data_IF_163151219174
#
_entry.id   IF_163151219174
#
_cell.length_a   1.000
_cell.length_b   1.000
_cell.length_c   1.000
_cell.angle_alpha   90.00
_cell.angle_beta   90.00
_cell.angle_gamma   90.00
#
_symmetry.space_group_name_H-M   'P 1'
#
loop_
_entity.id
_entity.type
_entity.pdbx_description
1 polymer ?
#
# COMPACT_ATOMS: atom_id res chain seq x y z
N UNK A 1 -3.42 22.57 9.60
CA UNK A 1 -4.70 22.79 9.13
C UNK A 1 -4.78 21.76 7.74
N UNK A 2 -5.61 20.37 7.66
CA UNK A 2 -5.86 19.44 6.35
C UNK A 2 -6.14 20.78 5.58
N UNK A 3 -5.48 20.04 3.97
CA UNK A 3 -5.35 21.37 2.81
C UNK A 3 -7.21 20.80 2.43
N UNK A 4 -7.92 22.46 2.36
CA UNK A 4 -9.24 22.18 1.64
C UNK A 4 -9.04 22.08 0.40
N UNK A 5 -9.69 21.01 -0.26
CA UNK A 5 -9.84 20.61 -1.59
C UNK A 5 -10.15 21.63 -2.39
N UNK A 6 -9.43 22.10 -3.49
CA UNK A 6 -9.34 22.94 -4.25
C UNK A 6 -10.60 22.33 -6.03
N UNK A 7 -11.23 23.40 -6.46
CA UNK A 7 -12.33 22.92 -7.22
C UNK A 7 -11.44 22.39 -8.74
N UNK A 8 -11.90 21.27 -9.12
CA UNK A 8 -10.98 20.74 -10.00
C UNK A 8 -9.85 19.62 -9.52
N UNK A 9 -9.36 19.90 -8.50
CA UNK A 9 -8.17 19.27 -8.34
C UNK A 9 -8.25 18.03 -8.01
N UNK A 10 -7.33 16.79 -7.82
CA UNK A 10 -7.75 15.27 -7.90
C UNK A 10 -6.91 14.50 -6.49
N UNK A 11 -7.41 13.89 -5.77
CA UNK A 11 -6.84 13.29 -4.56
C UNK A 11 -7.36 11.55 -4.95
N UNK A 12 -6.29 10.61 -4.50
CA UNK A 12 -6.90 9.90 -3.41
C UNK A 12 -7.26 9.67 -2.28
N UNK A 13 -8.40 9.11 -1.85
CA UNK A 13 -8.98 9.05 -0.74
C UNK A 13 -8.60 7.52 -0.25
N UNK A 14 -7.81 7.69 0.97
CA UNK A 14 -7.28 6.46 1.51
C UNK A 14 -7.67 6.54 2.73
N UNK A 15 -8.35 5.54 3.63
CA UNK A 15 -8.90 5.55 4.39
C UNK A 15 -8.27 4.76 5.79
N UNK A 16 -8.01 4.55 6.54
CA UNK A 16 -7.73 4.61 7.96
C UNK A 16 -7.09 3.30 8.35
N UNK A 17 -8.00 2.48 7.46
CA UNK A 17 -7.83 0.69 7.52
C UNK A 17 -6.88 0.57 6.36
N UNK A 18 -6.29 1.53 5.09
CA UNK A 18 -5.32 0.89 4.46
C UNK A 18 -5.90 0.99 3.14
N UNK A 19 -7.41 0.83 2.50
CA UNK A 19 -7.96 0.63 1.35
C UNK A 19 -8.18 2.46 0.87
N UNK A 20 -8.19 2.26 -0.47
CA UNK A 20 -8.31 3.58 -1.20
C UNK A 20 -10.12 3.43 -1.88
N UNK A 21 -10.47 4.47 -2.21
CA UNK A 21 -11.91 4.21 -2.89
C UNK A 21 -11.31 4.26 -4.36
N UNK A 22 -11.88 2.64 -4.99
CA UNK A 22 -10.91 2.21 -6.14
C UNK A 22 -12.65 2.36 -7.15
N UNK A 23 -12.34 2.30 -8.63
CA UNK A 23 -13.23 2.02 -9.37
C UNK A 23 -12.91 0.28 -9.90
N UNK A 24 -13.94 -0.33 -9.52
CA UNK A 24 -13.56 -2.14 -9.99
C UNK A 24 -13.35 -2.41 -11.56
N UNK A 25 -12.27 -2.51 -11.25
CA UNK A 25 -11.65 -3.16 -12.58
C UNK A 25 -11.38 -2.18 -13.25
N UNK A 26 -11.17 -0.56 -12.87
CA UNK A 26 -11.27 0.17 -14.11
C UNK A 26 -12.66 0.59 -15.14
N UNK A 27 -13.55 -0.40 -14.82
CA UNK A 27 -14.89 -0.07 -15.74
C UNK A 27 -15.32 0.92 -15.24
N UNK A 28 -15.46 1.98 -16.34
CA UNK A 28 -16.58 3.43 -16.26
C UNK A 28 -18.07 3.16 -16.36
N UNK A 29 -18.88 2.09 -16.71
CA UNK A 29 -20.08 1.49 -16.88
C UNK A 29 -20.59 2.06 -15.81
N UNK A 30 -21.96 2.62 -16.08
CA UNK A 30 -22.97 2.72 -15.03
C UNK A 30 -23.42 1.45 -14.26
N UNK A 31 -23.80 1.80 -12.84
CA UNK A 31 -23.68 1.44 -11.77
C UNK A 31 -22.50 -0.01 -11.43
N UNK A 32 -21.18 0.07 -11.92
CA UNK A 32 -20.46 -0.47 -11.65
C UNK A 32 -19.73 -0.30 -10.37
N UNK A 33 -19.40 -0.93 -9.72
CA UNK A 33 -18.85 -0.99 -8.54
C UNK A 33 -17.47 0.08 -8.02
N UNK A 34 -18.12 0.83 -6.96
CA UNK A 34 -17.06 1.72 -6.01
C UNK A 34 -16.31 0.70 -4.88
N UNK A 35 -15.02 0.23 -4.54
CA UNK A 35 -14.78 -0.57 -3.76
C UNK A 35 -13.79 -0.06 -3.07
N UNK A 36 -13.51 -0.73 -1.82
CA UNK A 36 -12.45 -0.41 -1.41
C UNK A 36 -11.12 -1.73 -1.75
N UNK A 37 -10.12 -0.84 -2.20
CA UNK A 37 -8.81 -1.73 -3.19
C UNK A 37 -7.43 -1.17 -2.14
N UNK A 38 -6.54 -2.24 -2.35
CA UNK A 38 -5.24 -1.47 -1.99
C UNK A 38 -4.70 -0.79 -3.19
N UNK A 39 -4.28 0.68 -1.79
CA UNK A 39 -3.34 1.35 -3.16
C UNK A 39 -2.74 0.97 -4.28
N UNK A 40 -3.07 1.19 -5.48
CA UNK A 40 -1.69 0.59 -6.61
C UNK A 40 -1.61 2.17 -7.39
N UNK A 41 -2.53 2.91 -7.04
CA UNK A 41 -1.77 4.67 -7.92
C UNK A 41 -2.35 4.79 -9.20
N UNK A 42 -3.18 3.47 -9.68
CA UNK A 42 -3.79 3.51 -10.93
C UNK A 42 -5.24 4.82 -10.92
N UNK A 43 -5.43 4.83 -12.31
CA UNK A 43 -6.29 6.18 -12.54
C UNK A 43 -7.68 5.90 -11.57
N UNK A 44 -8.13 4.56 -11.62
CA UNK A 44 -9.25 3.77 -10.52
C UNK A 44 -9.25 4.45 -9.24
N UNK A 45 -8.43 4.54 -8.61
CA UNK A 45 -7.93 5.08 -7.04
C UNK A 45 -8.31 7.07 -7.20
N UNK A 46 -8.33 7.58 -8.30
CA UNK A 46 -7.99 9.30 -8.91
C UNK A 46 -9.45 9.59 -8.88
N UNK A 47 -9.57 10.44 -7.95
CA UNK A 47 -11.14 11.43 -7.97
C UNK A 47 -11.20 12.50 -8.27
N UNK A 48 -11.23 13.05 -8.74
CA UNK A 48 -11.49 14.62 -8.99
C UNK A 48 -12.91 15.39 -8.31
N UNK A 49 -12.13 16.45 -7.75
CA UNK A 49 -13.36 17.17 -6.66
C UNK A 49 -14.00 18.14 -7.30
N UNK A 50 -15.18 18.45 -7.85
CA UNK A 50 -15.63 19.79 -7.77
C UNK A 50 -16.55 20.21 -7.03
N UNK A 51 -16.49 21.75 -6.61
CA UNK A 51 -17.28 21.97 -5.70
C UNK A 51 -18.17 22.44 -5.92
N UNK A 52 -19.85 22.20 -4.73
CA UNK A 52 -21.15 21.96 -5.08
C UNK A 52 -21.65 23.02 -3.87
N UNK A 53 -23.24 23.50 -4.43
CA UNK A 53 -23.62 24.04 -3.31
C UNK A 53 -23.38 23.32 -1.66
N UNK A 54 -23.78 24.50 -0.90
CA UNK A 54 -23.47 24.35 0.78
C UNK A 54 -22.16 23.37 0.98
N UNK A 55 -21.20 24.09 0.74
CA UNK A 55 -20.12 23.20 0.27
C UNK A 55 -19.94 21.46 0.49
N UNK A 56 -20.77 21.24 -0.16
CA UNK A 56 -20.80 19.64 -0.69
C UNK A 56 -19.80 20.22 -2.22
N UNK A 57 -19.52 18.48 -2.17
CA UNK A 57 -18.12 17.91 -3.40
C UNK A 57 -19.02 17.13 -4.23
N UNK A 58 -18.78 17.24 -5.80
CA UNK A 58 -18.82 15.77 -6.33
C UNK A 58 -17.37 15.12 -6.53
N UNK A 59 -17.37 13.82 -6.38
CA UNK A 59 -16.08 12.88 -6.83
C UNK A 59 -16.25 12.58 -8.21
N UNK A 60 -15.84 12.88 -8.96
CA UNK A 60 -15.71 12.13 -10.36
C UNK A 60 -14.20 11.40 -10.68
N UNK A 61 -14.58 10.35 -10.88
CA UNK A 61 -13.44 9.50 -11.26
C UNK A 61 -12.31 10.04 -12.91
N UNK A 62 -11.34 9.90 -12.15
CA UNK A 62 -10.07 10.55 -12.98
C UNK A 62 -10.18 9.36 -14.40
N UNK A 63 -10.96 8.50 -14.72
CA UNK A 63 -10.66 7.61 -15.67
C UNK A 63 -11.77 8.33 -16.95
N UNK A 64 -12.78 9.05 -16.39
CA UNK A 64 -13.24 9.62 -17.29
C UNK A 64 -13.18 11.01 -17.50
N UNK A 65 -12.39 11.87 -16.78
CA UNK A 65 -11.94 13.09 -16.87
C UNK A 65 -11.31 13.54 -18.17
N UNK A 66 -12.31 14.67 -18.87
CA UNK A 66 -12.08 15.14 -20.07
C UNK A 66 -12.48 14.29 -21.34
N UNK A 67 -12.91 13.34 -21.14
CA UNK A 67 -13.52 12.14 -21.96
C UNK A 67 -15.01 12.27 -22.44
N UNK A 68 -15.82 13.11 -21.88
CA UNK A 68 -17.21 13.72 -21.37
C UNK A 68 -17.70 15.22 -21.68
N UNK A 69 -18.66 15.33 -22.12
CA UNK A 69 -18.90 17.14 -21.89
C UNK A 69 -19.41 17.61 -20.29
N UNK A 70 -19.19 18.75 -20.01
CA UNK A 70 -19.49 19.13 -18.82
C UNK A 70 -21.04 18.84 -18.15
N UNK A 71 -20.15 18.17 -17.36
CA UNK A 71 -21.82 17.97 -16.02
C UNK A 71 -22.10 16.51 -16.84
N UNK A 72 -20.86 15.64 -17.15
CA UNK A 72 -21.36 13.84 -18.20
C UNK A 72 -20.62 12.97 -17.41
N UNK A 73 -19.98 13.31 -16.63
CA UNK A 73 -18.87 13.08 -15.84
C UNK A 73 -19.07 11.66 -15.18
N UNK A 74 -18.50 10.61 -14.93
CA UNK A 74 -19.16 9.51 -13.73
C UNK A 74 -18.85 9.72 -12.33
N UNK A 75 -19.34 10.09 -11.56
CA UNK A 75 -19.27 9.89 -10.24
C UNK A 75 -19.82 9.59 -9.21
N UNK A 76 -19.00 9.37 -8.31
CA UNK A 76 -19.06 8.36 -6.37
C UNK A 76 -20.66 8.94 -6.37
N UNK A 77 -21.67 7.80 -6.60
CA UNK A 77 -23.40 7.89 -6.08
C UNK A 77 -23.24 6.74 -4.96
N UNK A 78 -24.50 7.67 -4.53
CA UNK A 78 -24.80 6.44 -3.09
C UNK A 78 -25.48 5.81 -3.69
N UNK A 79 -25.64 4.63 -4.01
CA UNK A 79 -27.04 3.52 -4.25
C UNK A 79 -27.58 3.42 -2.87
N UNK A 80 -28.60 4.16 -2.25
CA UNK A 80 -29.39 4.08 -1.55
C UNK A 80 -30.46 2.76 -1.14
N UNK A 81 -30.71 2.00 -1.99
CA UNK A 81 -31.91 0.95 -2.02
C UNK A 81 -30.14 -0.66 -1.72
N UNK A 82 -29.18 -0.35 -2.00
CA UNK A 82 -28.41 -1.24 -1.77
C UNK A 82 -27.87 -0.95 -0.52
N UNK A 83 -27.49 0.47 -0.18
CA UNK A 83 -26.41 0.44 1.06
C UNK A 83 -25.20 0.92 0.75
N UNK A 84 -24.89 1.15 -0.38
CA UNK A 84 -23.34 0.89 -0.95
C UNK A 84 -23.20 1.93 -1.83
N UNK A 85 -21.64 2.82 -2.45
CA UNK A 85 -21.53 3.35 -3.74
C UNK A 85 -21.29 2.58 -5.00
N UNK A 86 -21.68 3.16 -6.44
CA UNK A 86 -21.72 2.96 -7.45
C UNK A 86 -21.26 4.00 -8.57
N UNK A 87 -20.67 3.76 -9.74
CA UNK A 87 -20.67 4.74 -10.48
C UNK A 87 -21.19 5.20 -11.24
N UNK A 88 -22.46 6.15 -11.39
CA UNK A 88 -22.84 6.49 -11.87
C UNK A 88 -22.49 8.01 -12.81
N UNK A 89 -23.53 8.20 -14.16
CA UNK A 89 -23.33 9.51 -14.43
C UNK A 89 -24.05 10.51 -13.68
N UNK A 90 -23.54 12.27 -13.65
CA UNK A 90 -23.77 13.04 -13.05
C UNK A 90 -25.16 13.63 -13.31
N UNK A 91 -26.04 13.33 -12.26
CA UNK A 91 -27.61 13.83 -12.34
C UNK A 91 -27.86 14.91 -11.29
N UNK A 92 -26.73 15.49 -10.59
CA UNK A 92 -27.12 16.45 -9.63
C UNK A 92 -27.58 16.12 -8.42
N UNK A 93 -28.46 15.03 -8.13
CA UNK A 93 -29.41 14.43 -7.25
C UNK A 93 -28.35 14.51 -4.97
N UNK A 94 -28.73 14.28 -4.34
CA UNK A 94 -28.58 14.77 -2.75
C UNK A 94 -27.22 12.88 -2.58
N UNK A 95 -27.13 12.29 -3.37
CA UNK A 95 -26.73 11.13 -3.06
C UNK A 95 -25.02 11.00 -4.00
N UNK A 96 -25.07 12.18 -4.67
CA UNK A 96 -23.84 12.06 -5.24
C UNK A 96 -22.82 13.73 -5.13
N UNK A 97 -23.34 13.93 -3.80
CA UNK A 97 -22.92 15.07 -2.90
C UNK A 97 -22.25 14.74 -1.55
N UNK A 98 -20.84 15.15 -1.52
CA UNK A 98 -20.24 14.64 -0.44
C UNK A 98 -20.23 16.05 0.50
N UNK A 99 -19.96 15.67 1.59
CA UNK A 99 -19.83 16.85 2.89
C UNK A 99 -18.67 15.82 3.25
N UNK A 100 -17.14 16.68 3.80
CA UNK A 100 -15.72 16.73 4.73
C UNK A 100 -15.98 17.06 5.90
N UNK A 101 -16.10 16.11 6.50
CA UNK A 101 -15.90 16.77 7.91
C UNK A 101 -14.57 16.61 8.72
N UNK A 102 -13.81 17.15 9.41
CA UNK A 102 -12.79 16.94 10.00
C UNK A 102 -12.50 16.27 11.26
N UNK A 103 -12.07 15.13 10.72
CA UNK A 103 -11.86 13.85 12.21
C UNK A 103 -10.95 13.99 12.82
N UNK A 104 -9.73 15.38 12.63
CA UNK A 104 -8.34 15.60 13.26
C UNK A 104 -7.67 14.70 12.58
N UNK A 105 -5.98 14.92 13.33
CA UNK A 105 -5.04 14.14 12.38
C UNK A 105 -4.79 14.20 10.71
N UNK A 106 -5.39 15.26 10.46
CA UNK A 106 -5.23 15.70 8.54
C UNK A 106 -6.43 14.23 7.74
N UNK A 107 -7.34 13.68 8.65
CA UNK A 107 -8.16 12.75 8.25
C UNK A 107 -9.60 13.67 8.10
N UNK A 108 -10.52 13.14 7.49
CA UNK A 108 -12.28 13.53 7.46
C UNK A 108 -12.68 12.51 7.38
N UNK A 109 -14.17 12.40 8.21
CA UNK A 109 -15.40 11.54 7.92
C UNK A 109 -15.94 11.82 6.67
N UNK A 110 -16.54 10.87 5.51
CA UNK A 110 -16.87 11.88 4.44
C UNK A 110 -18.60 11.56 4.50
N UNK A 111 -19.54 12.29 4.62
CA UNK A 111 -20.89 12.44 4.73
C UNK A 111 -21.31 12.38 3.40
N UNK A 112 -22.51 11.44 2.75
CA UNK A 112 -23.52 12.12 2.00
C UNK A 112 -24.60 13.31 2.35
N UNK A 113 -24.72 13.92 1.40
CA UNK A 113 -26.06 15.27 1.49
C UNK A 113 -26.95 14.72 1.78
N UNK A 114 -27.29 13.58 0.92
CA UNK A 114 -28.87 12.65 1.64
C UNK A 114 -28.94 12.35 2.76
N UNK A 115 -30.27 13.22 3.03
CA UNK A 115 -30.16 13.20 4.87
C UNK A 115 -31.40 11.72 4.88
N UNK A 116 -31.99 11.21 4.01
CA UNK A 116 -33.56 10.64 4.22
C UNK A 116 -33.57 9.45 5.47
N UNK A 117 -32.05 8.69 5.34
CA UNK A 117 -31.38 7.48 6.16
C UNK A 117 -31.26 7.77 7.51
N UNK A 118 -31.05 9.10 7.71
CA UNK A 118 -30.05 9.64 8.39
C UNK A 118 -28.68 10.22 8.41
N UNK A 119 -27.41 10.34 8.91
CA UNK A 119 -26.33 10.54 9.15
C UNK A 119 -25.59 9.22 8.04
N UNK A 120 -25.27 9.24 7.05
CA UNK A 120 -24.46 7.87 6.71
C UNK A 120 -23.44 8.32 6.12
N UNK A 121 -22.28 7.29 6.36
CA UNK A 121 -20.54 8.03 5.89
C UNK A 121 -20.24 6.84 5.25
N UNK A 122 -19.62 7.32 4.52
CA UNK A 122 -18.26 6.51 3.39
C UNK A 122 -17.50 5.69 4.41
N UNK A 123 -18.11 4.65 4.07
CA UNK A 123 -16.93 3.27 4.94
C UNK A 123 -16.57 2.40 4.37
N UNK A 124 -14.98 2.21 4.25
CA UNK A 124 -14.22 1.05 3.94
C UNK A 124 -14.33 -0.01 4.19
N UNK A 125 -15.19 -1.13 3.65
CA UNK A 125 -15.73 -2.45 4.40
C UNK A 125 -14.48 -3.34 4.38
N UNK A 126 -13.91 -3.67 3.33
CA UNK A 126 -13.11 -4.86 3.01
C UNK A 126 -12.18 -4.76 1.70
N UNK A 127 -11.11 -5.29 1.27
CA UNK A 127 -10.41 -5.41 0.11
C UNK A 127 -11.40 -6.11 -0.60
N UNK A 128 -11.99 -5.39 -2.18
CA UNK A 128 -13.11 -5.87 -3.80
C UNK A 128 -14.26 -5.77 -3.00
N UNK A 129 -14.57 -5.24 -1.73
CA UNK A 129 -16.14 -4.96 -1.05
C UNK A 129 -16.52 -3.36 -1.70
N UNK A 130 -17.84 -3.11 -1.87
CA UNK A 130 -18.41 -2.18 -2.49
C UNK A 130 -17.86 -1.30 -0.85
N UNK A 131 -17.63 0.08 -1.31
CA UNK A 131 -17.88 1.45 -0.03
C UNK A 131 -19.05 1.12 0.21
N UNK A 132 -19.67 1.10 1.89
CA UNK A 132 -20.59 1.16 2.31
C UNK A 132 -20.63 2.31 2.80
N UNK A 133 -22.03 2.64 3.25
CA UNK A 133 -22.74 3.98 3.30
C UNK A 133 -23.37 3.51 4.79
N UNK A 134 -22.59 4.00 5.89
CA UNK A 134 -23.06 3.36 7.47
C UNK A 134 -23.25 4.44 8.42
N UNK A 135 -23.94 4.34 9.56
CA UNK A 135 -23.96 5.27 10.80
C UNK A 135 -22.98 6.20 11.28
N UNK A 136 -22.76 7.21 12.17
CA UNK A 136 -21.25 7.53 12.34
C UNK A 136 -20.70 6.62 13.67
N UNK A 137 -19.72 6.34 13.11
CA UNK A 137 -18.41 5.30 14.02
C UNK A 137 -16.99 6.10 14.01
N UNK A 138 -16.76 7.16 15.07
CA UNK A 138 -15.81 7.87 14.80
C UNK A 138 -14.62 6.93 15.15
N UNK A 139 -14.64 5.95 15.76
CA UNK A 139 -13.57 4.68 16.15
C UNK A 139 -13.26 3.87 14.93
N UNK A 140 -14.11 3.91 13.96
CA UNK A 140 -14.28 2.54 12.77
C UNK A 140 -13.34 3.69 11.98
N UNK A 141 -11.59 2.76 11.64
CA UNK A 141 -10.73 3.63 10.65
C UNK A 141 -11.41 3.51 9.79
N UNK A 142 -12.43 2.74 8.52
CA UNK A 142 -13.05 2.60 7.56
C UNK A 142 -13.62 3.76 7.23
N UNK A 143 -14.44 4.79 8.18
CA UNK A 143 -14.66 5.78 8.20
C UNK A 143 -13.91 7.23 8.01
N UNK A 144 -12.59 7.01 8.41
CA UNK A 144 -11.57 7.69 8.41
C UNK A 144 -10.34 7.97 6.70
N UNK A 145 -10.65 8.92 6.78
CA UNK A 145 -10.05 9.31 5.57
C UNK A 145 -9.34 10.26 4.96
N UNK A 146 -7.93 9.97 4.53
CA UNK A 146 -7.07 11.17 4.29
C UNK A 146 -7.02 11.40 2.62
N UNK A 147 -6.94 12.81 2.19
CA UNK A 147 -6.76 13.16 1.32
C UNK A 147 -5.42 13.32 0.36
N UNK A 148 -5.03 12.21 -0.22
CA UNK A 148 -3.86 12.15 -1.29
C UNK A 148 -4.10 12.75 -2.25
N UNK A 149 -3.02 14.46 -2.41
CA UNK A 149 -3.20 14.80 -4.14
C UNK A 149 -2.74 14.44 -4.70
N UNK A 150 -3.41 14.21 -6.17
CA UNK A 150 -2.66 13.60 -7.17
C UNK A 150 -2.03 14.39 -8.19
N UNK A 151 -0.59 13.92 -8.03
CA UNK A 151 0.55 14.80 -8.50
C UNK A 151 0.55 16.02 -8.01
N UNK A 152 0.73 15.82 -6.53
CA UNK A 152 1.97 16.06 -5.32
C UNK A 152 3.34 15.05 -5.59
N UNK A 153 3.95 15.79 -5.56
CA UNK A 153 5.62 15.02 -4.99
C UNK A 153 5.04 14.02 -4.09
N UNK A 154 4.68 12.88 -3.79
CA UNK A 154 5.17 12.06 -2.43
C UNK A 154 5.84 12.64 -1.90
N UNK A 155 5.94 13.19 -0.84
CA UNK A 155 6.99 14.00 0.07
C UNK A 155 8.32 13.08 -0.23
N UNK A 156 9.02 13.73 -1.31
CA UNK A 156 9.74 13.33 -1.54
C UNK A 156 11.07 13.76 0.14
N UNK A 157 11.88 12.58 0.06
CA UNK A 157 12.79 13.29 1.16
C UNK A 157 13.52 14.14 0.54
N UNK A 158 13.32 15.53 0.97
CA UNK A 158 14.24 16.69 0.88
C UNK A 158 15.51 15.94 1.36
N UNK A 159 16.87 16.30 0.18
CA UNK A 159 18.06 15.82 0.48
C UNK A 159 18.12 15.98 1.91
N UNK A 160 18.57 15.11 2.80
CA UNK A 160 18.98 15.69 4.35
C UNK A 160 17.83 15.50 5.05
N UNK A 161 16.50 15.39 5.33
CA UNK A 161 15.33 14.60 5.82
C UNK A 161 15.23 12.90 5.86
N UNK A 162 15.88 12.17 7.13
CA UNK A 162 15.30 11.41 7.49
C UNK A 162 14.11 10.71 6.96
N UNK A 163 14.03 9.05 7.04
CA UNK A 163 12.29 8.60 6.92
C UNK A 163 11.34 9.20 8.00
N UNK A 164 10.01 9.68 8.06
CA UNK A 164 9.36 9.81 9.00
C UNK A 164 8.70 8.53 9.36
N UNK A 165 9.34 8.12 10.53
CA UNK A 165 8.50 6.31 11.01
C UNK A 165 7.48 7.51 12.24
N UNK A 166 6.55 7.35 11.87
CA UNK A 166 5.24 7.18 13.29
C UNK A 166 4.41 6.13 13.99
N UNK A 167 4.62 6.06 15.16
CA UNK A 167 4.61 4.75 16.11
C UNK A 167 3.05 5.25 16.62
N UNK A 168 1.92 3.90 16.41
CA UNK A 168 0.80 3.43 17.23
C UNK A 168 0.78 1.84 18.34
N UNK A 169 1.11 2.54 19.36
CA UNK A 169 0.76 1.12 19.97
C UNK A 169 -0.60 1.45 20.46
N UNK A 170 -1.49 1.92 20.31
CA UNK A 170 -2.78 2.51 21.08
C UNK A 170 -3.39 0.76 21.41
N UNK A 171 -3.01 -0.27 20.84
CA UNK A 171 -3.63 -1.44 21.24
C UNK A 171 -3.12 -2.49 21.47
N UNK A 172 -1.54 -1.60 22.08
CA UNK A 172 -0.71 -2.63 23.22
C UNK A 172 -0.17 -1.65 23.69
N UNK A 173 -0.44 -0.65 24.52
CA UNK A 173 0.55 0.23 25.42
C UNK A 173 1.51 -0.31 25.91
N UNK A 174 1.64 -1.29 26.46
CA UNK A 174 2.53 -2.16 26.90
C UNK A 174 3.91 -2.46 26.23
N UNK A 175 3.72 -2.30 25.11
CA UNK A 175 5.03 -2.51 24.11
C UNK A 175 5.61 -1.16 23.15
N UNK A 176 5.13 0.26 24.01
CA UNK A 176 4.66 1.43 23.27
C UNK A 176 6.87 1.66 23.43
N UNK A 177 7.39 1.04 24.50
CA UNK A 177 8.92 1.64 24.63
C UNK A 177 9.36 0.42 23.62
N UNK A 178 8.41 -0.72 23.74
CA UNK A 178 9.74 -1.82 22.64
C UNK A 178 9.77 -1.03 21.11
N UNK A 179 8.48 -0.47 20.70
CA UNK A 179 8.35 0.43 19.48
C UNK A 179 9.47 1.52 19.20
N UNK A 180 9.58 2.38 20.43
CA UNK A 180 10.32 3.31 20.20
C UNK A 180 11.71 2.76 20.73
N UNK A 181 12.50 1.93 21.55
CA UNK A 181 13.22 1.56 21.07
C UNK A 181 14.28 0.48 19.72
N UNK A 182 13.05 0.28 19.21
CA UNK A 182 13.18 -0.04 17.39
C UNK A 182 13.58 1.06 16.56
N UNK A 183 12.63 1.75 16.91
CA UNK A 183 12.69 3.01 15.41
C UNK A 183 13.83 4.29 14.89
N UNK A 184 14.64 4.55 16.06
CA UNK A 184 16.50 4.49 15.85
C UNK A 184 17.08 3.83 14.31
N UNK A 185 16.69 1.96 14.66
CA UNK A 185 17.48 1.03 14.14
C UNK A 185 16.42 0.85 12.68
N UNK A 186 15.62 1.30 12.68
CA UNK A 186 14.37 1.30 11.26
C UNK A 186 14.87 2.74 10.48
N UNK A 187 14.98 3.48 11.11
CA UNK A 187 15.57 4.60 10.55
C UNK A 187 16.78 4.87 9.81
N UNK A 188 17.93 4.11 10.55
CA UNK A 188 19.29 4.04 10.16
C UNK A 188 19.14 2.82 8.95
N UNK A 189 18.38 1.94 8.67
CA UNK A 189 18.11 1.06 7.61
C UNK A 189 17.50 1.42 6.77
N UNK A 190 16.25 2.34 7.30
CA UNK A 190 15.28 2.53 5.76
C UNK A 190 16.49 3.32 4.52
N UNK A 191 17.51 4.35 4.23
CA UNK A 191 18.23 4.58 3.69
C UNK A 191 18.78 3.29 2.79
N UNK A 192 19.55 2.49 4.33
CA UNK A 192 20.60 1.40 3.34
C UNK A 192 19.65 0.77 2.44
N UNK A 193 18.36 -0.03 2.81
CA UNK A 193 17.52 -0.94 2.26
C UNK A 193 17.24 -0.28 0.93
N UNK A 194 17.06 1.40 0.80
CA UNK A 194 16.99 2.06 -0.37
C UNK A 194 18.14 2.01 -1.44
N UNK A 195 19.28 1.70 -0.87
CA UNK A 195 20.40 1.68 -1.42
C UNK A 195 20.48 0.10 -2.14
N UNK A 196 19.71 -0.46 -1.17
CA UNK A 196 20.12 -2.02 -2.11
C UNK A 196 19.08 -2.61 -2.87
N UNK A 197 17.82 -2.07 -2.50
CA UNK A 197 16.54 -2.77 -3.60
C UNK A 197 16.34 -1.59 -4.58
N UNK A 198 16.91 -0.35 -4.91
CA UNK A 198 16.20 0.50 -5.82
C UNK A 198 17.21 1.86 -5.92
N UNK A 199 18.15 1.60 -5.08
CA UNK A 199 19.09 2.86 -5.86
C UNK A 199 18.34 3.89 -6.24
N UNK A 200 19.22 4.70 -7.10
CA UNK A 200 18.19 6.23 -8.09
C UNK A 200 17.30 5.58 -8.58
N UNK A 201 16.58 4.38 -9.18
CA UNK A 201 15.86 4.37 -9.91
C UNK A 201 14.48 4.87 -9.55
N UNK A 202 13.97 5.23 -8.21
CA UNK A 202 12.78 5.35 -7.42
C UNK A 202 12.97 6.29 -6.56
N UNK A 203 12.05 7.38 -6.20
CA UNK A 203 12.13 7.52 -5.25
C UNK A 203 11.54 6.96 -3.81
N UNK A 204 12.12 6.80 -2.72
CA UNK A 204 11.67 6.26 -1.86
C UNK A 204 10.25 6.62 -1.08
N UNK A 205 9.34 5.90 -0.18
CA UNK A 205 8.11 7.15 0.62
C UNK A 205 8.96 7.82 1.42
N UNK A 206 8.77 8.71 1.70
CA UNK A 206 8.54 9.64 3.17
C UNK A 206 8.72 8.86 4.19
N UNK A 207 7.69 8.25 4.45
CA UNK A 207 7.79 7.68 5.99
C UNK A 207 6.49 6.91 5.31
N UNK A 208 6.21 6.03 6.95
CA UNK A 208 5.12 5.20 7.21
C UNK A 208 4.92 5.09 8.12
N UNK A 209 3.74 4.27 9.05
CA UNK A 209 3.26 3.80 10.56
C UNK A 209 3.58 2.41 10.85
N UNK A 210 3.90 2.46 12.04
CA UNK A 210 4.06 1.05 12.58
C UNK A 210 2.70 0.96 13.57
N UNK A 211 1.80 -0.15 13.53
CA UNK A 211 0.57 0.46 14.30
C UNK A 211 0.62 -1.37 15.02
N UNK A 212 0.20 -1.39 16.20
CA UNK A 212 0.10 -2.91 16.97
C UNK A 212 -1.13 -2.74 16.44
N UNK A 213 -2.15 -4.21 16.19
CA UNK A 213 -3.22 -4.97 15.57
C UNK A 213 -3.46 -6.26 16.30
N UNK A 214 -4.35 -6.66 17.25
CA UNK A 214 -4.53 -7.34 17.61
C UNK A 214 -5.09 -8.43 17.63
N UNK A 215 -5.95 -7.91 16.18
CA UNK A 215 -6.77 -8.73 14.94
C UNK A 215 -5.66 -9.22 14.17
N UNK A 216 -4.09 -8.97 13.96
CA UNK A 216 -3.34 -9.55 13.10
C UNK A 216 -2.71 -11.20 13.79
N UNK A 217 -3.50 -12.08 13.24
CA UNK A 217 -3.12 -13.06 13.87
C UNK A 217 -1.64 -13.89 13.30
N UNK A 218 -0.73 -13.25 12.35
CA UNK A 218 0.31 -13.26 11.60
C UNK A 218 1.79 -12.93 12.65
N UNK A 219 2.69 -12.66 11.88
CA UNK A 219 3.50 -11.97 12.26
C UNK A 219 3.71 -10.02 12.21
N UNK A 220 3.88 -10.29 10.82
CA UNK A 220 3.24 -8.59 10.38
C UNK A 220 2.68 -8.74 9.20
N UNK A 221 2.40 -7.60 8.57
CA UNK A 221 2.18 -7.61 6.86
C UNK A 221 2.63 -5.82 7.11
N UNK A 222 2.58 -5.62 5.76
CA UNK A 222 2.74 -4.09 5.25
C UNK A 222 1.59 -3.94 4.34
N UNK A 223 1.13 -2.78 4.13
CA UNK A 223 0.04 -2.29 3.55
C UNK A 223 0.15 -0.74 3.44
N UNK A 224 0.51 -0.18 1.95
CA UNK A 224 0.23 1.36 1.50
C UNK A 224 1.47 1.60 2.29
N UNK A 225 1.36 2.40 3.53
CA UNK A 225 2.61 3.18 4.55
C UNK A 225 2.17 2.47 5.51
N UNK A 226 1.36 1.18 5.70
CA UNK A 226 1.04 1.08 7.32
C UNK A 226 1.76 -0.52 7.32
N UNK A 227 3.01 -0.63 8.56
CA UNK A 227 3.01 -1.81 9.02
C UNK A 227 2.31 -1.94 10.05
N UNK A 228 0.76 -3.18 10.01
CA UNK A 228 0.58 -3.99 10.79
C UNK A 228 0.86 -5.12 11.73
N UNK A 229 1.29 -4.86 12.90
CA UNK A 229 1.94 -6.05 13.71
C UNK A 229 1.24 -6.54 14.64
N UNK A 230 1.28 -7.98 15.15
CA UNK A 230 0.61 -8.35 15.78
C UNK A 230 1.67 -8.25 17.42
N UNK A 231 0.77 -7.86 18.33
CA UNK A 231 1.40 -7.77 19.62
C UNK A 231 1.74 -9.02 20.43
N UNK A 232 0.88 -9.60 20.42
CA UNK A 232 1.60 -11.38 20.89
C UNK A 232 2.55 -12.33 20.02
N UNK A 233 2.84 -12.20 19.04
CA UNK A 233 4.15 -12.25 18.36
C UNK A 233 5.38 -11.57 18.85
N UNK A 234 5.49 -10.36 19.15
CA UNK A 234 6.19 -9.35 19.57
C UNK A 234 6.48 -9.85 21.32
N UNK A 235 5.46 -9.87 22.24
CA UNK A 235 5.38 -10.26 23.58
C UNK A 235 6.61 -11.96 23.34
N UNK A 236 6.32 -12.93 22.69
CA UNK A 236 6.64 -13.59 22.80
C UNK A 236 8.28 -13.94 21.92
N UNK A 237 8.61 -13.11 21.11
CA UNK A 237 9.20 -13.08 20.16
C UNK A 237 10.46 -11.41 20.64
N UNK A 238 10.66 -10.87 21.41
CA UNK A 238 11.27 -9.74 21.90
C UNK A 238 12.29 -9.39 21.30
N UNK A 239 13.08 -10.19 20.95
CA UNK A 239 14.46 -10.22 20.36
C UNK A 239 14.40 -9.98 18.75
N UNK A 240 13.16 -10.20 17.97
CA UNK A 240 13.30 -10.24 16.89
C UNK A 240 13.12 -8.72 15.89
N UNK A 241 13.89 -8.23 15.72
CA UNK A 241 13.60 -6.90 15.05
C UNK A 241 13.64 -7.05 13.36
N UNK A 242 14.30 -8.04 13.18
CA UNK A 242 14.93 -8.80 11.45
C UNK A 242 12.98 -8.81 11.05
N UNK A 243 12.03 -9.05 11.48
CA UNK A 243 10.95 -9.01 10.67
C UNK A 243 10.12 -7.14 10.62
N UNK A 244 10.47 -6.78 11.15
CA UNK A 244 10.76 -5.01 10.98
C UNK A 244 10.99 -4.54 10.16
N UNK A 245 12.44 -5.03 9.32
CA UNK A 245 13.40 -4.72 8.48
C UNK A 245 12.58 -5.72 7.42
N UNK A 246 11.92 -6.83 7.12
CA UNK A 246 11.16 -7.50 6.08
C UNK A 246 9.89 -6.53 5.76
N UNK A 247 9.27 -6.33 7.02
CA UNK A 247 7.94 -5.24 6.45
C UNK A 247 8.60 -3.76 5.95
N UNK A 248 9.62 -3.38 6.75
CA UNK A 248 10.43 -2.23 5.91
C UNK A 248 10.85 -2.30 4.60
N UNK A 249 11.21 -3.57 3.72
CA UNK A 249 10.98 -3.38 2.30
C UNK A 249 10.23 -3.23 1.88
N UNK A 250 8.92 -4.06 2.03
CA UNK A 250 7.46 -4.14 1.43
C UNK A 250 7.37 -2.45 1.73
N UNK A 251 7.27 -1.73 2.33
CA UNK A 251 6.94 -0.12 2.30
C UNK A 251 8.00 0.38 1.35
N UNK A 252 9.08 -0.40 0.83
CA UNK A 252 9.92 0.62 0.14
C UNK A 252 9.48 0.17 -1.32
N UNK A 253 9.96 -1.33 -1.57
CA UNK A 253 9.69 -1.85 -2.75
C UNK A 253 8.59 -1.60 -4.09
N UNK A 254 7.37 -0.72 -3.72
CA UNK A 254 6.71 -0.79 -3.74
C UNK A 254 5.80 -1.09 -4.86
N UNK A 255 6.14 -2.73 -5.24
CA UNK A 255 5.92 -3.71 -6.58
C UNK A 255 4.79 -3.78 -6.58
N UNK A 256 4.83 -3.87 -8.18
CA UNK A 256 3.24 -3.92 -9.39
C UNK A 256 2.80 -5.04 -9.64
N UNK A 257 3.87 -5.89 -10.07
CA UNK A 257 3.78 -7.02 -11.02
C UNK A 257 4.46 -8.35 -10.41
N UNK A 258 5.73 -7.81 -9.30
CA UNK A 258 6.81 -9.10 -9.35
C UNK A 258 5.91 -10.43 -8.76
N UNK A 259 6.47 -11.82 -9.43
CA UNK A 259 5.75 -12.74 -8.19
C UNK A 259 5.85 -12.66 -7.31
N UNK A 260 4.95 -13.36 -6.15
CA UNK A 260 4.95 -12.94 -4.65
C UNK A 260 6.22 -13.89 -4.18
N UNK A 261 6.44 -14.84 -4.76
CA UNK A 261 7.80 -15.49 -3.47
C UNK A 261 8.94 -14.40 -4.05
N UNK A 262 9.24 -13.46 -5.00
CA UNK A 262 10.38 -12.65 -5.56
C UNK A 262 10.14 -11.35 -4.38
N UNK A 263 9.05 -11.01 -4.34
CA UNK A 263 8.71 -9.95 -3.20
C UNK A 263 9.17 -10.60 -2.03
N UNK A 264 8.71 -11.65 -1.61
CA UNK A 264 9.02 -12.06 -0.27
C UNK A 264 10.11 -12.11 0.05
N UNK A 265 11.00 -12.82 -1.04
CA UNK A 265 12.48 -13.69 -1.08
C UNK A 265 13.11 -12.00 -1.05
N UNK A 266 13.21 -10.99 -1.88
CA UNK A 266 13.77 -9.96 -1.66
C UNK A 266 13.82 -9.33 -0.30
N UNK A 267 12.52 -9.18 0.16
CA UNK A 267 12.05 -9.14 1.71
C UNK A 267 13.21 -9.67 2.70
N UNK A 268 13.08 -10.84 2.45
CA UNK A 268 13.97 -11.97 3.38
C UNK A 268 15.39 -11.90 3.29
N UNK A 269 15.88 -11.06 1.67
CA UNK A 269 17.24 -11.18 1.22
C UNK A 269 17.70 -10.25 2.39
N UNK A 270 17.27 -8.83 2.20
CA UNK A 270 17.79 -8.07 3.28
C UNK A 270 17.77 -8.19 4.50
N UNK A 271 16.87 -9.16 4.83
CA UNK A 271 16.85 -9.13 5.90
C UNK A 271 17.91 -10.07 6.52
N UNK A 272 18.33 -11.41 5.73
CA UNK A 272 18.93 -12.60 6.69
C UNK A 272 20.54 -12.10 6.23
N UNK A 273 20.50 -11.36 4.69
CA UNK A 273 21.76 -11.37 4.38
C UNK A 273 22.37 -9.90 4.42
N UNK A 274 22.01 -8.87 5.00
CA UNK A 274 22.30 -7.68 5.19
C UNK A 274 22.12 -7.34 6.72
N UNK A 275 20.93 -7.03 7.18
CA UNK A 275 20.52 -7.05 8.35
C UNK A 275 20.54 -7.67 9.71
N UNK A 276 20.69 -9.21 9.60
CA UNK A 276 21.05 -9.89 10.65
C UNK A 276 22.24 -10.50 10.39
N UNK A 277 22.59 -10.41 8.65
CA UNK A 277 23.97 -10.65 8.19
C UNK A 277 24.71 -11.65 8.85
N UNK A 278 23.90 -12.69 9.06
CA UNK A 278 24.36 -13.95 9.58
C UNK A 278 23.75 -14.97 8.29
N UNK A 279 23.14 -14.45 7.34
CA UNK A 279 22.99 -15.68 6.32
C UNK A 279 21.86 -16.70 6.38
N UNK A 280 22.14 -17.74 5.67
CA UNK A 280 21.03 -18.74 5.40
C UNK A 280 21.85 -19.73 5.75
N UNK A 281 21.39 -21.32 6.23
CA UNK A 281 22.40 -22.19 6.55
C UNK A 281 22.35 -23.02 4.98
N UNK A 282 21.11 -23.52 4.85
CA UNK A 282 20.99 -24.19 3.33
C UNK A 282 19.43 -24.39 2.84
N UNK A 283 19.02 -24.99 1.82
CA UNK A 283 17.87 -25.56 1.19
C UNK A 283 17.56 -26.63 1.28
N UNK A 284 17.03 -27.28 1.36
CA UNK A 284 16.15 -29.09 0.97
C UNK A 284 16.30 -29.13 -0.33
N UNK A 285 16.34 -30.91 -0.44
CA UNK A 285 16.45 -31.21 -1.93
C UNK A 285 14.63 -31.40 -2.08
N UNK A 286 13.78 -31.03 -1.39
CA UNK A 286 11.88 -30.92 -1.60
C UNK A 286 12.29 -29.49 -1.98
N UNK A 287 13.12 -28.42 -1.77
CA UNK A 287 12.77 -26.84 -1.89
C UNK A 287 12.86 -26.27 -3.23
N UNK A 288 11.65 -25.22 -3.39
CA UNK A 288 12.09 -24.69 -5.00
C UNK A 288 12.42 -23.21 -4.55
N UNK A 289 12.86 -22.56 -5.64
CA UNK A 289 13.30 -20.99 -5.49
C UNK A 289 11.59 -20.19 -5.30
N UNK A 290 10.74 -20.81 -5.54
CA UNK A 290 9.24 -20.09 -6.06
C UNK A 290 9.28 -20.17 -4.47
N UNK A 291 9.47 -20.59 -3.27
CA UNK A 291 8.60 -21.26 -1.66
C UNK A 291 8.54 -20.12 -1.36
N UNK A 292 9.19 -18.64 -1.33
CA UNK A 292 8.79 -17.45 -0.78
C UNK A 292 10.05 -17.66 0.04
N UNK A 293 10.12 -16.43 0.83
CA UNK A 293 10.98 -16.05 2.39
C UNK A 293 12.28 -16.44 2.17
N UNK A 294 12.78 -17.36 3.10
CA UNK A 294 14.11 -17.92 3.13
C UNK A 294 14.51 -18.53 2.03
N UNK A 295 13.74 -19.37 1.19
CA UNK A 295 14.41 -19.79 0.14
C UNK A 295 14.88 -19.33 -0.75
N UNK A 296 13.29 -18.27 -1.11
CA UNK A 296 13.61 -17.56 -2.44
C UNK A 296 14.75 -16.91 -1.95
N UNK A 297 14.99 -16.28 -0.85
CA UNK A 297 16.45 -15.00 -0.43
C UNK A 297 17.49 -16.31 -0.58
N UNK A 298 17.56 -17.15 -0.27
CA UNK A 298 18.71 -18.07 -0.39
C UNK A 298 19.12 -17.90 -1.91
N UNK A 299 17.99 -18.49 -3.13
CA UNK A 299 18.30 -18.03 -4.43
C UNK A 299 18.72 -16.92 -5.07
N UNK A 300 18.27 -15.68 -4.48
CA UNK A 300 18.26 -14.56 -4.58
C UNK A 300 19.92 -14.22 -3.80
N UNK A 301 20.15 -14.59 -3.12
CA UNK A 301 21.80 -14.54 -3.03
C UNK A 301 23.04 -15.09 -3.71
N UNK A 302 22.12 -16.38 -3.63
CA UNK A 302 23.14 -17.36 -4.77
C UNK A 302 23.24 -16.51 -5.93
N UNK A 303 22.12 -16.30 -6.50
CA UNK A 303 22.70 -15.60 -7.64
C UNK A 303 23.39 -14.15 -7.77
N UNK A 304 22.82 -13.45 -6.74
CA UNK A 304 23.55 -12.00 -6.64
C UNK A 304 25.53 -12.44 -6.43
N UNK A 305 25.56 -13.17 -5.50
CA UNK A 305 27.10 -13.32 -5.54
C UNK A 305 28.03 -13.84 -6.73
N UNK A 306 27.22 -15.21 -7.35
CA UNK A 306 27.82 -15.82 -8.75
C UNK A 306 27.73 -15.22 -10.12
N UNK A 307 26.85 -14.43 -10.40
CA UNK A 307 26.32 -13.57 -11.68
C UNK A 307 26.28 -12.38 -11.55
N UNK A 308 26.00 -11.72 -10.64
CA UNK A 308 25.32 -10.35 -10.62
C UNK A 308 25.06 -9.48 -9.57
N UNK A 309 25.88 -8.96 -8.93
CA UNK A 309 25.76 -8.16 -7.23
C UNK A 309 24.59 -7.60 -7.63
N UNK A 310 24.08 -6.78 -8.30
CA UNK A 310 22.81 -5.97 -8.08
C UNK A 310 21.89 -6.42 -9.37
N UNK A 311 21.93 -7.79 -9.54
CA UNK A 311 20.74 -8.64 -9.51
C UNK A 311 18.92 -8.25 -8.87
N UNK A 312 19.28 -8.13 -7.69
CA UNK A 312 17.89 -8.31 -6.51
C UNK A 312 17.48 -6.69 -6.80
N UNK A 313 18.91 -5.56 -6.53
CA UNK A 313 17.98 -4.49 -7.19
C UNK A 313 17.18 -4.08 -8.39
N UNK A 314 17.95 -4.93 -9.51
CA UNK A 314 17.02 -5.29 -11.09
C UNK A 314 16.55 -5.96 -11.34
N UNK A 315 15.82 -6.74 -10.25
CA UNK A 315 14.40 -7.76 -9.98
C UNK A 315 13.33 -6.57 -9.30
N UNK A 316 14.06 -6.38 -8.69
CA UNK A 316 13.01 -5.15 -7.62
C UNK A 316 12.63 -3.83 -8.51
N UNK A 317 13.68 -3.56 -8.92
CA UNK A 317 13.14 -2.26 -10.18
C UNK A 317 12.26 -2.86 -11.19
N UNK A 318 12.43 -3.95 -12.16
CA UNK A 318 11.50 -4.94 -12.88
C UNK A 318 10.22 -4.95 -11.97
N UNK A 319 10.13 -5.04 -11.03
CA UNK A 319 9.07 -5.43 -10.51
C UNK A 319 7.94 -4.17 -10.30
N UNK A 320 8.65 -3.34 -9.87
CA UNK A 320 8.02 -1.82 -9.84
C UNK A 320 7.60 -1.06 -10.70
N UNK A 321 8.59 -1.30 -11.95
CA UNK A 321 8.82 -0.85 -13.29
C UNK A 321 7.28 -1.33 -13.92
N UNK A 322 6.97 -2.61 -13.68
CA UNK A 322 5.92 -3.30 -14.27
C UNK A 322 6.95 -3.98 -15.88
N UNK A 323 7.90 -4.29 -15.78
CA UNK A 323 8.88 -4.47 -16.67
C UNK A 323 9.42 -6.09 -16.62
N UNK A 324 8.92 -6.60 -15.18
CA UNK A 324 9.16 -7.98 -15.37
C UNK A 324 8.68 -9.07 -16.15
N UNK A 325 9.27 -9.77 -17.00
CA UNK A 325 8.62 -10.48 -18.48
C UNK A 325 8.48 -12.16 -18.26
N UNK A 326 8.48 -12.64 -16.95
CA UNK A 326 8.46 -13.56 -16.62
C UNK A 326 9.92 -14.05 -16.33
N UNK A 327 9.75 -15.36 -15.49
CA UNK A 327 11.49 -16.13 -14.73
C UNK A 327 12.19 -16.31 -16.07
N UNK A 328 12.32 -16.80 -17.18
CA UNK A 328 12.66 -17.54 -17.93
C UNK A 328 13.43 -16.47 -18.85
N UNK A 329 12.25 -15.29 -19.79
CA UNK A 329 13.42 -14.52 -19.93
C UNK A 329 14.01 -13.34 -19.36
N UNK A 330 13.83 -13.29 -18.02
CA UNK A 330 14.29 -12.11 -17.47
C UNK A 330 15.54 -12.67 -16.60
N UNK A 331 15.67 -13.59 -16.45
CA UNK A 331 16.84 -13.95 -16.11
C UNK A 331 17.70 -14.46 -16.98
N UNK A 332 17.62 -15.27 -18.33
CA UNK A 332 18.12 -15.66 -19.38
C UNK A 332 18.95 -14.39 -19.49
N UNK A 333 18.51 -13.16 -19.53
CA UNK A 333 18.78 -11.99 -20.12
C UNK A 333 19.98 -11.60 -19.44
N UNK A 334 19.90 -11.21 -18.10
CA UNK A 334 20.51 -10.90 -17.26
C UNK A 334 22.19 -12.19 -16.86
N UNK A 335 21.76 -13.14 -16.85
CA UNK A 335 22.87 -14.60 -16.27
C UNK A 335 23.17 -15.65 -17.33
N UNK A 336 22.46 -15.31 -18.48
CA UNK A 336 22.47 -16.54 -19.54
C UNK A 336 21.89 -17.79 -18.93
N UNK A 337 20.50 -17.91 -18.54
CA UNK A 337 19.95 -19.30 -17.45
C UNK A 337 19.10 -18.62 -17.21
N UNK A 338 18.01 -19.61 -17.41
CA UNK A 338 16.46 -19.56 -16.16
C UNK A 338 16.61 -19.43 -14.55
N UNK A 339 15.70 -18.81 -14.50
CA UNK A 339 15.43 -19.17 -12.64
C UNK A 339 15.57 -21.03 -12.07
N UNK A 340 14.93 -21.74 -12.92
CA UNK A 340 15.45 -23.06 -12.73
C UNK A 340 16.72 -23.68 -12.67
N UNK A 341 17.46 -23.39 -13.61
CA UNK A 341 18.65 -23.56 -14.19
C UNK A 341 19.57 -22.94 -13.35
N UNK A 342 19.27 -21.53 -12.73
CA UNK A 342 20.00 -21.11 -11.59
C UNK A 342 20.00 -21.85 -10.19
N UNK A 343 18.80 -22.22 -10.09
CA UNK A 343 18.20 -22.81 -8.76
C UNK A 343 18.78 -24.28 -8.59
N UNK A 344 18.76 -25.09 -10.00
CA UNK A 344 19.58 -26.36 -10.41
C UNK A 344 21.12 -26.84 -9.85
N UNK A 345 22.13 -25.45 -10.11
CA UNK A 345 23.08 -25.34 -9.54
C UNK A 345 23.57 -25.41 -7.95
N UNK A 346 22.46 -24.91 -7.07
CA UNK A 346 22.58 -24.30 -5.56
C UNK A 346 22.34 -26.29 -4.74
N UNK A 347 23.55 -26.06 -4.00
CA UNK A 347 23.36 -27.53 -3.42
C UNK A 347 22.44 -27.79 -2.40
N UNK A 348 21.66 -28.78 -2.60
CA UNK A 348 20.63 -29.06 -1.88
C UNK A 348 20.99 -29.78 -0.74
N UNK A 349 20.60 -30.10 0.65
CA UNK A 349 21.18 -30.80 1.75
C UNK A 349 19.55 -32.37 2.10
#
# INVERSE_FOLDING_TARGET
MPATPQNGQAFTLRSGNGLTVDVNSSQTTTGNRVQGWKPNGSKAQQWVFWAKDNGSWLLETALTRGTHAPGQGMALDYNFSAGVTHLFPEHGDANQRWLFEDAGNGSYRIKTARGNEGDRYLTAIGEGIALGLRGPDGRDPGQRWELVPVGAPQPQPQPGQGVRITLDAGQAPDLAGWLEERKPVLEAWFPKTVALIIGDAHAAPAGYRIVFDRSNTGVAYAMGDMVSVNPDYVRRNPGDTGFLIHEQVHIIQQNRVLPGHFVEGVADWVRNYHFENGGLASVGSSDKYTDAYRTTAYFLNHVATRYDGDIVRKLNVAGHDGSYDGDDQWWRARTGKTAQQLWDEIPKR
#
